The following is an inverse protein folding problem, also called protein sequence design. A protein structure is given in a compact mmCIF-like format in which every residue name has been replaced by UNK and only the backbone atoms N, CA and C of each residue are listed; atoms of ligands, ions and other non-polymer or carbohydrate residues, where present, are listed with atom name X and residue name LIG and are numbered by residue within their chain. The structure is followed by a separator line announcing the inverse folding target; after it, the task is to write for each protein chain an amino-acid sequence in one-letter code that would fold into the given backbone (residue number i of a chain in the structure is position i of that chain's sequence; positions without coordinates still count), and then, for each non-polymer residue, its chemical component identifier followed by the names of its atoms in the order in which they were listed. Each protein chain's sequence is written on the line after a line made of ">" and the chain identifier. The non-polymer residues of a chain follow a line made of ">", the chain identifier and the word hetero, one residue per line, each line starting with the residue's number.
data_IF_128347586949
#
_entry.id   IF_128347586949
#
_cell.length_a   1.000
_cell.length_b   1.000
_cell.length_c   1.000
_cell.angle_alpha   90.00
_cell.angle_beta   90.00
_cell.angle_gamma   90.00
#
_symmetry.space_group_name_H-M   'P 1'
#
loop_
_entity.id
_entity.type
_entity.pdbx_description
1 polymer ?
#
# COMPACT_ATOMS: atom_id res chain seq x y z
N UNK A 1 15.68 -14.97 -3.45
CA UNK A 1 13.84 -14.57 -4.10
C UNK A 1 13.60 -13.46 -4.60
N UNK A 2 12.61 -13.76 -5.75
CA UNK A 2 12.13 -12.53 -6.54
C UNK A 2 11.23 -12.03 -5.73
N UNK A 3 11.13 -10.93 -5.37
CA UNK A 3 9.55 -9.97 -5.74
C UNK A 3 9.53 -9.86 -6.68
N UNK A 4 8.25 -9.97 -7.58
CA UNK A 4 8.21 -9.02 -8.48
C UNK A 4 8.14 -7.77 -8.91
N UNK A 5 9.15 -7.28 -9.59
CA UNK A 5 8.68 -5.48 -9.72
C UNK A 5 7.70 -5.39 -9.66
N UNK A 6 7.54 -4.32 -8.71
CA UNK A 6 6.26 -3.43 -8.79
C UNK A 6 6.34 -2.60 -10.03
N UNK A 7 5.00 -2.80 -10.95
CA UNK A 7 5.40 -1.94 -12.82
C UNK A 7 5.42 -0.18 -12.01
N UNK A 8 6.49 0.48 -11.25
CA UNK A 8 6.44 1.14 -10.72
C UNK A 8 6.05 2.58 -11.78
N UNK A 9 5.37 3.01 -11.85
CA UNK A 9 5.09 4.58 -12.94
C UNK A 9 5.89 5.44 -11.67
N UNK A 10 6.11 7.01 -12.00
CA UNK A 10 6.66 8.17 -11.48
C UNK A 10 6.34 8.36 -10.20
N UNK A 11 6.18 7.29 -9.17
CA UNK A 11 5.48 7.63 -7.85
C UNK A 11 6.23 7.32 -6.74
N UNK A 12 6.54 7.56 -5.25
CA UNK A 12 7.10 6.46 -4.21
C UNK A 12 5.60 5.79 -3.62
N UNK A 13 6.76 4.93 -3.15
CA UNK A 13 6.10 3.71 -2.72
C UNK A 13 4.63 3.92 -2.18
N UNK A 14 5.19 4.93 -0.76
CA UNK A 14 3.77 6.01 0.10
C UNK A 14 2.55 6.10 -0.81
N UNK A 15 2.68 6.70 -2.43
CA UNK A 15 1.88 7.48 -2.94
C UNK A 15 1.63 5.92 -3.66
N UNK A 16 1.99 4.90 -3.90
CA UNK A 16 1.39 3.90 -4.46
C UNK A 16 0.38 3.03 -3.59
N UNK A 17 1.34 3.15 -2.23
CA UNK A 17 0.18 2.41 -1.01
C UNK A 17 -1.22 3.16 -1.17
N UNK A 18 -1.08 4.37 -0.84
CA UNK A 18 -2.07 4.73 -0.60
C UNK A 18 -3.25 5.03 -1.51
N UNK A 19 -2.95 5.35 -2.84
CA UNK A 19 -3.56 5.15 -3.86
C UNK A 19 -4.13 4.00 -3.64
N UNK A 20 -3.41 3.05 -3.76
CA UNK A 20 -4.00 1.59 -3.72
C UNK A 20 -5.20 0.96 -2.66
N UNK A 21 -4.82 1.68 -1.59
CA UNK A 21 -5.33 1.39 -0.19
C UNK A 21 -7.12 2.30 -0.63
N UNK A 22 -6.97 3.73 -1.30
CA UNK A 22 -8.24 4.67 -1.73
C UNK A 22 -8.96 3.66 -3.05
N UNK A 23 -8.81 2.63 -3.53
CA UNK A 23 -9.26 1.91 -4.82
C UNK A 23 -10.10 0.59 -4.15
N UNK A 24 -10.07 0.23 -2.94
CA UNK A 24 -10.91 -0.46 -2.79
C UNK A 24 -12.35 0.23 -2.45
N UNK A 25 -13.33 -0.78 -3.47
CA UNK A 25 -14.83 -0.19 -2.54
C UNK A 25 -15.20 -0.50 -1.31
N UNK A 26 -14.99 -0.97 -0.55
CA UNK A 26 -14.98 -1.17 1.30
C UNK A 26 -14.13 0.28 2.06
N UNK A 27 -13.25 0.76 0.96
CA UNK A 27 -12.73 1.84 2.31
C UNK A 27 -13.88 2.99 1.43
N UNK A 28 -14.46 3.58 3.03
CA UNK A 28 -14.95 4.90 2.93
C UNK A 28 -13.87 6.03 3.27
N UNK A 29 -12.93 5.46 4.01
CA UNK A 29 -11.83 6.55 4.66
C UNK A 29 -10.31 6.11 5.08
N UNK A 30 -9.46 6.81 4.73
CA UNK A 30 -8.07 6.15 5.01
C UNK A 30 -7.70 6.97 6.13
N UNK A 31 -7.14 6.34 7.36
CA UNK A 31 -6.21 6.71 8.65
C UNK A 31 -4.55 6.76 8.20
N UNK A 32 -4.33 7.87 7.70
CA UNK A 32 -2.43 7.96 7.35
C UNK A 32 -1.70 8.33 8.51
N UNK A 33 -0.99 7.84 8.57
CA UNK A 33 0.01 8.18 9.71
C UNK A 33 0.94 9.66 8.77
N UNK A 34 1.23 10.71 9.74
CA UNK A 34 1.79 11.99 9.46
C UNK A 34 2.56 11.89 11.04
N UNK A 35 3.73 12.13 10.71
CA UNK A 35 5.28 12.74 12.00
C UNK A 35 5.14 14.78 11.55
N UNK A 36 5.24 14.96 10.11
CA UNK A 36 5.22 16.40 9.39
C UNK A 36 4.29 16.65 8.64
N UNK A 37 4.03 18.00 8.95
CA UNK A 37 2.94 18.35 7.96
C UNK A 37 3.34 18.09 6.18
N UNK A 38 4.11 18.01 6.13
CA UNK A 38 4.61 17.66 4.46
C UNK A 38 4.03 16.17 4.04
N UNK A 39 4.62 14.84 5.28
CA UNK A 39 3.56 13.98 4.82
C UNK A 39 2.39 14.03 4.91
N UNK A 40 1.60 14.66 5.53
CA UNK A 40 0.22 14.75 5.84
C UNK A 40 -0.48 15.54 4.09
N UNK A 41 0.27 16.48 3.83
CA UNK A 41 0.06 17.08 2.13
C UNK A 41 0.32 15.73 1.35
N UNK A 42 1.39 15.01 1.66
CA UNK A 42 1.83 13.87 0.49
C UNK A 42 0.12 12.85 0.56
N UNK A 43 0.18 12.73 1.64
CA UNK A 43 -1.06 11.86 2.14
C UNK A 43 -2.66 12.00 1.41
N UNK A 44 -2.78 13.13 1.65
CA UNK A 44 -3.81 13.76 0.88
C UNK A 44 -4.20 13.34 -0.60
N UNK A 45 -2.35 14.06 -1.41
CA UNK A 45 -2.20 14.15 -2.60
C UNK A 45 -2.55 12.76 -3.10
N UNK A 46 -2.10 11.71 -2.47
CA UNK A 46 -2.86 10.70 -2.89
C UNK A 46 -3.92 9.78 -3.35
N UNK A 47 -4.85 10.71 -3.23
CA UNK A 47 -6.25 10.57 -3.39
C UNK A 47 -6.80 11.14 -5.19
N UNK A 48 -5.53 11.95 -5.90
CA UNK A 48 -5.49 12.67 -6.87
C UNK A 48 -4.76 11.48 -7.99
N UNK A 49 -4.29 10.58 -7.42
CA UNK A 49 -3.30 9.75 -8.38
C UNK A 49 -3.99 9.11 -9.57
N UNK A 50 -3.57 8.62 -10.35
CA UNK A 50 -4.31 7.96 -11.31
C UNK A 50 -5.03 6.78 -10.86
N UNK A 51 -5.78 6.06 -11.05
CA UNK A 51 -6.07 4.74 -11.01
C UNK A 51 -5.11 4.10 -11.08
N UNK A 52 -4.70 2.69 -10.21
CA UNK A 52 -3.57 2.13 -10.55
C UNK A 52 -4.52 1.01 -11.33
N UNK A 53 -3.63 0.17 -12.71
CA UNK A 53 -4.00 -0.28 -13.26
C UNK A 53 -4.32 -1.86 -12.86
N UNK A 54 -5.70 -2.74 -13.49
CA UNK A 54 -6.20 -4.01 -12.66
C UNK A 54 -4.67 -4.81 -12.59
N UNK A 55 -4.29 -5.08 -14.17
CA UNK A 55 -3.32 -6.15 -13.75
C UNK A 55 -1.93 -5.54 -12.30
N UNK A 56 -1.57 -4.37 -12.40
CA UNK A 56 -1.14 -3.82 -11.08
C UNK A 56 -1.70 -4.31 -10.03
N UNK A 57 -3.11 -4.09 -9.60
CA UNK A 57 -3.93 -4.57 -8.39
C UNK A 57 -3.73 -5.66 -8.35
N UNK A 58 -3.70 -6.68 -9.11
CA UNK A 58 -3.90 -8.36 -9.14
C UNK A 58 -2.05 -8.20 -8.44
N UNK A 59 -0.99 -8.03 -9.47
CA UNK A 59 0.32 -8.12 -9.16
C UNK A 59 0.08 -8.01 -7.76
N UNK A 60 0.00 -6.97 -6.98
CA UNK A 60 -0.17 -6.34 -5.62
C UNK A 60 -0.67 -7.40 -4.93
N UNK A 61 -1.54 -7.99 -5.22
CA UNK A 61 -2.93 -8.87 -4.06
C UNK A 61 -1.59 -10.39 -4.45
N UNK A 62 -1.01 -10.85 -5.00
CA UNK A 62 -0.68 -11.97 -4.97
C UNK A 62 1.16 -11.85 -3.98
N UNK A 63 1.33 -11.15 -4.20
CA UNK A 63 2.66 -10.28 -3.68
C UNK A 63 1.78 -10.06 -2.46
N UNK A 64 0.69 -10.01 -2.03
CA UNK A 64 0.05 -9.61 -0.43
C UNK A 64 0.33 -10.93 0.07
N UNK A 65 -0.41 -11.86 -0.37
CA UNK A 65 -0.09 -13.39 0.01
C UNK A 65 0.79 -13.84 0.52
N UNK A 66 1.75 -13.80 -0.61
CA UNK A 66 3.28 -14.14 -0.04
C UNK A 66 4.02 -14.12 0.80
N UNK A 67 3.48 -12.46 1.06
CA UNK A 67 4.31 -11.78 2.18
C UNK A 67 3.46 -12.03 3.67
N UNK A 68 2.25 -12.36 3.36
CA UNK A 68 1.30 -12.97 4.53
C UNK A 68 1.77 -13.99 5.23
N UNK A 69 2.30 -14.72 4.68
CA UNK A 69 2.37 -16.13 5.23
C UNK A 69 3.98 -16.24 6.05
N UNK A 70 4.72 -15.22 5.49
CA UNK A 70 5.84 -15.01 6.24
C UNK A 70 5.96 -13.96 7.20
N UNK A 71 5.09 -13.01 7.20
CA UNK A 71 5.13 -11.95 8.59
C UNK A 71 4.18 -12.16 9.66
N UNK A 72 3.05 -13.17 9.26
CA UNK A 72 2.13 -13.44 10.41
C UNK A 72 2.56 -13.76 11.55
N UNK A 73 3.41 -14.29 11.51
CA UNK A 73 3.67 -15.43 12.80
C UNK A 73 4.30 -13.95 13.85
N UNK A 74 5.17 -13.13 13.69
CA UNK A 74 5.56 -12.73 14.10
C UNK A 74 4.56 -11.12 14.84
N UNK A 75 3.23 -11.16 14.42
CA UNK A 75 2.32 -10.45 14.87
C UNK A 75 2.03 -10.55 16.29
N UNK A 76 2.24 -11.82 16.46
CA UNK A 76 1.44 -12.58 18.07
C UNK A 76 2.22 -12.65 18.82
N UNK A 77 3.41 -12.93 18.77
CA UNK A 77 4.55 -13.46 19.52
C UNK A 77 5.33 -12.47 20.03
N UNK A 78 4.79 -11.27 20.00
CA UNK A 78 5.83 -10.01 20.95
C UNK A 78 4.94 -9.28 21.95
N UNK A 79 4.71 -10.74 23.04
CA UNK A 79 4.01 -10.17 24.26
C UNK A 79 4.40 -11.17 25.23
N UNK A 80 5.88 -10.97 25.65
CA UNK A 80 6.28 -11.49 27.01
C UNK A 80 7.59 -10.20 27.35
#
# INVERSE_FOLDING_TARGET
>A
MKYRELGRTNQTLANFAMRWILLFEAVTCAILGGKRSAQVKENCRAADLPPISGATMQQDSDNMLFIREKVHRYWYYRTS
#
